data_IF_477147717333
#
_entry.id   IF_477147717333
#
_cell.length_a   1.000
_cell.length_b   1.000
_cell.length_c   1.000
_cell.angle_alpha   90.00
_cell.angle_beta   90.00
_cell.angle_gamma   90.00
#
_symmetry.space_group_name_H-M   'P 1'
#
loop_
_entity.id
_entity.type
_entity.pdbx_description
1 polymer ?
#
# COMPACT_ATOMS: atom_id res chain seq x y z
N UNK A 1 4.34 -2.41 -14.13
CA UNK A 1 3.99 -1.88 -13.02
C UNK A 1 5.34 -1.15 -13.17
N UNK A 2 6.00 0.46 -13.41
CA UNK A 2 7.13 0.42 -12.84
C UNK A 2 7.51 0.49 -11.45
N UNK A 3 8.56 0.34 -10.82
CA UNK A 3 9.15 0.52 -9.45
C UNK A 3 8.48 2.39 -9.28
N UNK A 4 8.73 2.61 -9.79
CA UNK A 4 8.06 4.41 -9.88
C UNK A 4 7.16 4.71 -9.34
N UNK A 5 6.02 3.82 -9.35
CA UNK A 5 4.53 4.08 -9.36
C UNK A 5 4.25 3.91 -7.90
N UNK A 6 5.22 2.69 -7.34
CA UNK A 6 4.56 1.61 -6.16
C UNK A 6 5.11 2.27 -4.59
N UNK A 7 6.38 2.68 -4.73
CA UNK A 7 7.34 3.19 -3.88
C UNK A 7 6.76 4.27 -3.00
N UNK A 8 5.92 5.28 -3.71
CA UNK A 8 5.39 6.65 -3.20
C UNK A 8 3.99 6.42 -2.97
N UNK A 9 3.53 5.35 -2.09
CA UNK A 9 2.27 6.06 -1.34
C UNK A 9 2.12 6.42 -0.17
N UNK A 10 3.06 6.82 0.57
CA UNK A 10 3.38 7.64 1.60
C UNK A 10 2.78 9.22 1.10
N UNK A 11 1.53 8.91 1.44
CA UNK A 11 0.54 10.25 0.58
C UNK A 11 0.52 11.45 1.57
N UNK A 12 -0.08 10.68 2.79
CA UNK A 12 -0.74 11.47 3.80
C UNK A 12 -0.54 11.08 5.48
N UNK A 13 -0.49 11.81 6.21
CA UNK A 13 -0.59 11.19 7.62
C UNK A 13 -1.80 12.19 7.89
N UNK A 14 -2.49 11.22 8.63
CA UNK A 14 -3.67 11.78 9.35
C UNK A 14 -3.90 11.18 10.82
N UNK A 15 -4.69 11.91 11.84
CA UNK A 15 -5.19 11.45 12.62
C UNK A 15 -6.05 10.19 13.00
N UNK A 16 -6.76 10.14 14.02
CA UNK A 16 -7.78 8.88 14.40
C UNK A 16 -9.26 9.53 13.56
N UNK A 17 -9.51 11.09 13.43
CA UNK A 17 -10.60 11.34 13.01
C UNK A 17 -10.15 11.65 11.50
N UNK A 18 -9.04 11.27 10.82
CA UNK A 18 -9.21 11.42 9.21
C UNK A 18 -8.76 12.55 9.05
N UNK A 19 -8.40 13.48 10.00
CA UNK A 19 -7.60 15.14 10.00
C UNK A 19 -6.56 15.22 9.61
N UNK A 20 -5.64 15.65 8.48
CA UNK A 20 -4.51 15.60 7.53
C UNK A 20 -3.83 16.39 8.61
N UNK A 21 -2.76 15.48 9.15
CA UNK A 21 -1.24 16.42 9.76
C UNK A 21 -0.91 17.68 9.27
N UNK A 22 -0.96 18.77 9.87
CA UNK A 22 -0.73 20.48 9.38
C UNK A 22 -1.00 20.30 8.35
N UNK A 23 -2.48 19.61 7.24
CA UNK A 23 -3.04 19.52 5.80
C UNK A 23 -1.92 19.43 4.73
N UNK A 24 -1.01 18.34 5.01
CA UNK A 24 -0.24 18.52 4.28
C UNK A 24 -0.31 16.81 3.38
N UNK A 25 -0.11 16.61 2.43
CA UNK A 25 0.38 15.83 0.98
C UNK A 25 1.48 15.63 0.94
N UNK A 26 2.23 14.39 1.03
CA UNK A 26 3.30 13.73 0.40
C UNK A 26 3.73 13.16 -1.04
N UNK A 27 4.17 13.68 -2.08
CA UNK A 27 4.30 12.97 -3.06
C UNK A 27 6.26 12.58 -3.36
N UNK A 28 6.47 11.67 -2.70
CA UNK A 28 8.27 11.51 -3.13
C UNK A 28 8.34 10.91 -4.54
N UNK A 29 9.29 11.77 -4.70
CA UNK A 29 9.69 11.27 -6.16
C UNK A 29 11.23 10.67 -6.42
N UNK A 30 11.05 9.41 -6.66
CA UNK A 30 12.32 8.13 -6.13
C UNK A 30 12.99 8.47 -7.30
N UNK A 31 14.46 8.66 -7.73
CA UNK A 31 15.33 8.10 -8.73
C UNK A 31 15.49 7.18 -9.69
N UNK A 32 15.09 7.66 -11.04
CA UNK A 32 14.90 6.55 -12.12
C UNK A 32 15.37 7.00 -13.24
N UNK A 33 16.12 6.50 -13.60
CA UNK A 33 16.66 6.31 -15.05
C UNK A 33 15.57 6.19 -16.10
N UNK A 34 15.51 6.67 -17.15
CA UNK A 34 14.06 6.36 -18.30
C UNK A 34 14.84 5.48 -19.30
N UNK A 35 16.30 5.54 -19.23
CA UNK A 35 16.89 4.48 -20.41
C UNK A 35 17.20 3.39 -19.53
N UNK A 36 16.46 2.96 -18.20
CA UNK A 36 16.90 1.57 -17.98
C UNK A 36 16.12 0.88 -18.72
N UNK A 37 14.43 1.35 -19.18
CA UNK A 37 13.56 0.30 -19.69
C UNK A 37 13.43 1.36 -20.85
N UNK A 38 13.38 0.17 -22.17
CA UNK A 38 12.90 0.98 -23.53
C UNK A 38 11.49 2.21 -23.15
N UNK A 39 11.80 2.89 -23.94
CA UNK A 39 10.44 4.27 -23.71
C UNK A 39 9.41 3.28 -24.67
N UNK A 40 9.39 2.75 -25.46
CA UNK A 40 7.99 1.40 -25.62
C UNK A 40 7.65 0.45 -24.01
N UNK A 41 8.25 0.61 -23.25
CA UNK A 41 7.86 -0.34 -22.36
C UNK A 41 6.86 0.15 -21.59
N UNK A 42 5.48 -0.50 -21.76
CA UNK A 42 3.91 -0.16 -21.42
C UNK A 42 4.25 0.07 -20.49
N UNK A 43 4.96 0.28 -19.00
CA UNK A 43 5.14 0.75 -18.00
C UNK A 43 5.43 1.87 -17.88
N UNK A 44 6.23 2.09 -18.67
CA UNK A 44 7.02 3.65 -19.04
C UNK A 44 5.80 4.70 -19.63
N UNK A 45 5.24 4.11 -20.69
CA UNK A 45 4.14 4.83 -21.48
C UNK A 45 3.02 5.13 -20.51
N UNK A 46 2.99 4.25 -19.38
CA UNK A 46 1.97 4.57 -18.88
C UNK A 46 1.90 5.83 -17.66
N UNK A 47 3.26 5.46 -17.09
CA UNK A 47 3.35 6.59 -16.09
C UNK A 47 3.72 8.29 -16.92
N UNK A 48 3.98 8.22 -18.13
CA UNK A 48 4.20 9.41 -19.06
C UNK A 48 2.50 9.70 -19.16
N UNK A 49 2.06 8.71 -20.03
CA UNK A 49 0.29 9.39 -19.65
C UNK A 49 -0.02 9.59 -18.24
N UNK A 50 -0.16 9.00 -17.02
CA UNK A 50 0.09 9.76 -15.72
C UNK A 50 0.58 11.30 -15.69
N UNK A 51 0.82 11.22 -16.35
CA UNK A 51 1.75 12.94 -16.50
C UNK A 51 3.28 13.30 -15.75
N UNK A 52 4.28 12.24 -14.82
CA UNK A 52 5.35 11.86 -15.00
C UNK A 52 6.46 12.49 -15.30
N UNK A 53 6.40 13.62 -15.10
CA UNK A 53 8.06 13.68 -15.94
C UNK A 53 9.29 13.03 -15.71
N UNK A 54 9.14 11.81 -16.66
CA UNK A 54 10.10 10.63 -15.77
C UNK A 54 11.86 11.33 -16.16
N UNK A 55 12.44 12.67 -17.18
CA UNK A 55 13.64 13.03 -16.98
C UNK A 55 13.84 13.95 -15.32
N UNK A 56 12.78 14.44 -15.04
CA UNK A 56 13.03 15.00 -13.60
C UNK A 56 13.18 14.08 -12.22
N UNK A 57 12.93 12.53 -12.63
CA UNK A 57 13.56 11.59 -11.67
C UNK A 57 14.64 10.93 -11.80
N UNK A 58 15.61 11.50 -12.98
CA UNK A 58 16.59 11.25 -13.35
C UNK A 58 17.49 11.91 -13.09
N UNK A 59 17.41 13.30 -12.32
CA UNK A 59 18.27 14.29 -12.49
C UNK A 59 17.71 14.97 -10.98
N UNK A 60 16.34 14.91 -10.31
CA UNK A 60 15.94 15.14 -9.23
C UNK A 60 15.33 14.26 -7.88
N UNK A 61 15.18 13.05 -8.38
CA UNK A 61 14.62 11.73 -8.01
C UNK A 61 15.34 11.50 -6.83
N UNK A 62 14.93 11.06 -5.83
CA UNK A 62 15.26 10.62 -4.28
C UNK A 62 15.94 9.29 -4.32
N UNK A 63 16.98 9.18 -4.30
CA UNK A 63 18.01 7.62 -4.10
C UNK A 63 17.18 6.72 -3.40
N UNK A 64 16.75 5.50 -3.96
CA UNK A 64 15.98 4.71 -2.91
C UNK A 64 16.91 4.09 -1.12
N UNK A 65 17.90 4.18 -1.14
CA UNK A 65 18.92 3.62 -0.11
C UNK A 65 18.77 5.08 0.95
N UNK A 66 18.59 6.27 0.43
CA UNK A 66 18.06 7.59 0.92
C UNK A 66 16.90 7.46 1.45
N UNK A 67 15.69 7.38 0.56
CA UNK A 67 14.64 6.70 1.02
C UNK A 67 14.21 5.92 2.44
N UNK A 68 15.08 4.54 1.90
CA UNK A 68 15.28 3.81 2.81
C UNK A 68 15.58 3.95 4.62
N UNK A 69 16.54 4.86 4.40
CA UNK A 69 17.24 5.28 5.71
C UNK A 69 15.85 6.45 6.15
N UNK A 70 15.35 7.44 5.57
CA UNK A 70 14.46 8.15 6.31
C UNK A 70 13.25 8.00 6.40
N UNK A 71 12.79 6.29 6.11
CA UNK A 71 11.50 5.74 6.70
C UNK A 71 12.28 4.53 7.92
N UNK A 72 13.45 4.05 8.13
CA UNK A 72 13.97 3.43 8.77
C UNK A 72 13.96 4.36 10.26
N UNK A 73 14.44 5.40 9.91
CA UNK A 73 14.40 6.56 11.01
C UNK A 73 13.10 7.48 11.29
N UNK A 74 11.86 7.37 10.87
CA UNK A 74 10.50 7.82 11.23
C UNK A 74 9.91 7.80 11.78
N UNK A 75 10.32 6.15 12.81
CA UNK A 75 9.19 5.96 13.62
C UNK A 75 7.94 4.78 12.71
N UNK A 76 7.92 5.00 11.78
CA UNK A 76 6.40 4.66 11.43
C UNK A 76 6.78 3.21 11.16
N UNK A 77 7.83 2.08 11.04
CA UNK A 77 7.83 1.11 10.62
C UNK A 77 7.70 0.13 12.17
N UNK A 78 7.24 -1.15 12.37
CA UNK A 78 7.28 -1.41 13.70
C UNK A 78 6.52 -0.82 15.18
N UNK A 79 5.58 0.06 14.32
CA UNK A 79 4.84 1.12 15.50
C UNK A 79 3.22 0.91 15.35
N UNK A 80 2.79 0.18 16.39
CA UNK A 80 1.64 -0.52 16.53
C UNK A 80 0.84 1.09 16.64
N UNK A 81 1.03 2.17 16.99
CA UNK A 81 0.43 2.92 17.25
C UNK A 81 0.15 3.90 15.69
N UNK A 82 0.59 3.24 14.77
CA UNK A 82 0.81 3.81 13.28
C UNK A 82 -0.18 3.16 12.89
N UNK A 83 -1.46 3.28 11.90
CA UNK A 83 -2.32 2.31 11.01
C UNK A 83 -2.02 2.65 9.70
N UNK A 84 -1.31 1.85 9.00
CA UNK A 84 -1.30 1.89 7.15
C UNK A 84 -2.08 1.87 6.71
N UNK A 85 -2.37 2.44 6.10
CA UNK A 85 -3.55 2.79 4.72
C UNK A 85 -3.05 2.38 3.59
N UNK A 86 -3.88 1.46 2.92
CA UNK A 86 -3.42 0.94 1.65
C UNK A 86 -4.73 0.88 0.57
N UNK A 87 -4.50 0.76 -0.62
CA UNK A 87 -5.64 0.32 -1.64
C UNK A 87 -4.92 -0.88 -2.30
N UNK A 88 -5.26 -2.11 -2.48
CA UNK A 88 -4.64 -3.77 -2.36
C UNK A 88 -2.97 -3.43 -2.45
N UNK A 89 -3.12 -2.84 -1.24
CA UNK A 89 -1.51 -2.84 -0.61
C UNK A 89 -0.54 -3.95 -1.11
N UNK A 90 -1.20 -4.79 -0.68
CA UNK A 90 -0.13 -5.80 -0.91
C UNK A 90 1.18 -5.84 -1.82
N UNK A 91 1.35 -5.31 -3.28
CA UNK A 91 2.71 -4.81 -4.15
C UNK A 91 3.20 -3.64 -3.54
N UNK A 92 2.51 -2.97 -2.78
CA UNK A 92 3.47 -1.95 -1.92
C UNK A 92 4.53 -2.12 -0.87
N UNK A 93 3.55 -3.33 -0.03
CA UNK A 93 4.47 -3.32 1.12
C UNK A 93 5.67 -4.30 0.55
N UNK A 94 5.36 -5.69 -0.32
CA UNK A 94 6.69 -6.09 -0.79
C UNK A 94 7.60 -5.10 -1.61
N UNK A 95 6.95 -4.25 -1.69
CA UNK A 95 8.83 -3.42 -2.63
C UNK A 95 9.00 -2.62 -1.31
N UNK A 96 8.16 -2.22 -0.45
CA UNK A 96 9.08 -2.14 0.79
C UNK A 96 9.81 -2.77 1.96
N UNK A 97 9.24 -3.56 1.48
CA UNK A 97 10.15 -5.32 2.42
C UNK A 97 11.38 -5.28 1.68
N UNK A 98 10.96 -5.34 0.33
CA UNK A 98 12.40 -5.92 -0.57
C UNK A 98 13.14 -4.43 -0.66
N UNK A 99 12.55 -3.22 -0.27
CA UNK A 99 13.57 -2.16 -0.01
C UNK A 99 14.63 -2.30 1.36
N UNK A 100 13.75 -2.88 2.48
CA UNK A 100 14.90 -2.42 3.78
C UNK A 100 15.00 -3.93 3.56
N UNK A 101 14.66 -4.84 3.12
CA UNK A 101 15.59 -6.35 3.34
C UNK A 101 16.54 -6.24 2.54
N UNK A 102 17.95 -6.89 2.30
CA UNK A 102 18.85 -7.34 1.18
C UNK A 102 17.78 -8.31 0.77
N UNK A 103 17.42 -9.30 0.62
CA UNK A 103 16.91 -10.56 0.97
C UNK A 103 16.22 -10.90 -0.89
N UNK A 104 16.71 -11.99 -1.49
CA UNK A 104 16.71 -11.73 -3.08
C UNK A 104 14.92 -12.78 -2.96
N UNK A 105 13.66 -11.92 -3.01
CA UNK A 105 12.77 -12.94 -2.94
C UNK A 105 12.25 -13.43 -2.42
N UNK A 106 11.78 -13.04 -1.01
CA UNK A 106 10.63 -13.64 -0.50
C UNK A 106 10.68 -15.11 -0.43
N UNK A 107 11.20 -16.21 -0.10
CA UNK A 107 11.48 -17.33 -0.08
C UNK A 107 10.02 -18.34 -0.11
N UNK A 108 8.98 -18.11 0.68
CA UNK A 108 7.52 -18.17 0.84
C UNK A 108 6.77 -16.68 1.25
N UNK A 109 5.46 -17.51 0.83
CA UNK A 109 4.58 -16.41 0.72
C UNK A 109 4.36 -16.57 2.19
N UNK A 110 4.62 -17.11 3.15
CA UNK A 110 4.67 -17.04 4.93
C UNK A 110 5.35 -16.39 4.81
N UNK A 111 6.47 -16.15 4.43
CA UNK A 111 8.10 -15.20 5.14
C UNK A 111 7.67 -14.12 4.70
N UNK A 112 7.16 -14.16 3.88
CA UNK A 112 6.88 -12.46 3.49
C UNK A 112 5.54 -12.01 4.73
N UNK A 113 4.57 -12.68 4.40
CA UNK A 113 3.51 -12.22 5.83
C UNK A 113 4.15 -12.18 7.09
N UNK A 114 5.02 -13.22 7.57
CA UNK A 114 5.45 -12.61 8.87
C UNK A 114 6.54 -11.13 8.62
N UNK A 115 6.98 -10.86 7.40
CA UNK A 115 7.72 -9.40 7.68
C UNK A 115 6.90 -8.50 7.80
N UNK A 116 5.76 -8.22 7.00
CA UNK A 116 4.56 -7.72 6.64
C UNK A 116 4.03 -7.52 8.17
N UNK A 117 3.91 -8.26 8.84
CA UNK A 117 3.23 -8.07 10.26
C UNK A 117 4.58 -7.44 11.24
N UNK A 118 5.79 -8.24 11.21
CA UNK A 118 7.17 -7.01 11.68
C UNK A 118 6.99 -5.96 11.41
N UNK A 119 7.14 -5.31 10.18
CA UNK A 119 7.23 -3.90 9.88
C UNK A 119 6.00 -3.28 9.82
N UNK A 120 5.04 -3.62 9.66
CA UNK A 120 3.71 -2.86 9.68
C UNK A 120 2.82 -3.73 10.35
N UNK A 121 2.70 -3.78 11.76
CA UNK A 121 1.86 -4.27 12.50
C UNK A 121 0.36 -3.88 12.76
N UNK A 122 0.23 -2.70 12.24
CA UNK A 122 -1.12 -2.55 11.98
C UNK A 122 -1.49 -1.79 10.18
N UNK A 123 -2.24 -2.60 9.94
CA UNK A 123 -2.88 -1.88 8.71
C UNK A 123 -3.95 -2.18 8.17
N UNK A 124 -4.61 -1.45 7.37
CA UNK A 124 -6.06 -1.55 6.61
C UNK A 124 -6.08 -1.26 5.14
N UNK A 125 -6.77 -2.21 4.35
CA UNK A 125 -6.47 -1.74 3.15
C UNK A 125 -8.14 -1.75 2.81
N UNK A 126 -8.41 -0.45 1.89
CA UNK A 126 -9.61 0.11 1.71
C UNK A 126 -10.10 -0.80 0.82
N UNK A 127 -9.32 -1.98 -0.56
CA UNK A 127 -10.30 -2.46 -0.62
C UNK A 127 -10.47 -3.67 -0.44
N UNK A 128 -10.23 -4.16 0.62
CA UNK A 128 -10.53 -5.59 1.74
C UNK A 128 -11.89 -4.70 2.65
N UNK A 129 -11.67 -3.87 2.79
CA UNK A 129 -12.47 -2.65 3.81
C UNK A 129 -14.00 -2.64 3.02
N UNK A 130 -13.69 -2.70 1.60
CA UNK A 130 -14.79 -2.22 1.05
C UNK A 130 -15.71 -3.68 0.32
N UNK A 131 -14.93 -4.58 0.84
CA UNK A 131 -15.30 -5.82 0.36
C UNK A 131 -15.73 -6.94 1.70
N UNK A 132 -14.90 -6.76 2.72
CA UNK A 132 -15.78 -7.44 3.43
C UNK A 132 -15.71 -6.89 5.37
N UNK A 133 -15.79 -5.18 5.01
CA UNK A 133 -16.01 -4.32 6.34
C UNK A 133 -17.53 -4.23 6.51
N UNK A 134 -17.98 -3.84 7.48
CA UNK A 134 -19.33 -4.31 8.18
C UNK A 134 -19.79 -2.60 7.66
N UNK A 135 -19.70 -1.72 6.68
CA UNK A 135 -19.55 -0.98 6.67
C UNK A 135 -20.30 0.08 5.71
N UNK A 136 -21.68 -0.80 5.20
CA UNK A 136 -22.56 -0.17 4.43
C UNK A 136 -23.66 -0.93 4.12
N UNK A 137 -24.80 -0.74 4.46
CA UNK A 137 -26.13 -1.64 4.17
C UNK A 137 -25.99 -2.18 2.32
N UNK A 138 -24.89 -2.26 2.02
CA UNK A 138 -24.52 -3.24 0.92
C UNK A 138 -23.35 -3.80 1.03
N UNK A 139 -23.81 -5.03 0.51
CA UNK A 139 -23.20 -6.48 0.55
C UNK A 139 -21.42 -6.39 0.36
N UNK A 140 -21.14 -5.22 -0.82
CA UNK A 140 -19.79 -4.92 -1.71
C UNK A 140 -19.87 -4.36 -1.78
N UNK A 141 -18.67 -3.44 -2.35
CA UNK A 141 -18.13 -2.89 -3.49
C UNK A 141 -17.01 -2.91 -4.32
N UNK A 142 -17.63 -3.48 -5.64
CA UNK A 142 -16.34 -4.25 -6.31
C UNK A 142 -15.66 -2.35 -7.28
N UNK A 143 -14.35 -3.74 -8.24
CA UNK A 143 -14.14 -2.74 -8.98
C UNK A 143 -12.55 -1.60 -8.55
N UNK A 144 -12.39 -0.40 -9.31
CA UNK A 144 -10.99 0.13 -8.99
C UNK A 144 -11.07 1.03 -7.96
N UNK A 145 -9.53 1.87 -7.61
CA UNK A 145 -9.66 3.17 -6.44
C UNK A 145 -10.98 3.97 -6.57
N UNK A 146 -10.96 4.09 -8.05
CA UNK A 146 -12.13 5.62 -8.39
C UNK A 146 -13.29 5.19 -8.25
N UNK A 147 -14.13 3.67 -8.86
CA UNK A 147 -15.02 3.36 -8.68
C UNK A 147 -15.59 3.29 -7.15
N UNK A 148 -14.59 2.52 -6.61
CA UNK A 148 -14.97 2.63 -5.06
C UNK A 148 -14.69 3.59 -3.86
N UNK A 149 -14.17 4.59 -5.02
CA UNK A 149 -14.47 6.14 -4.22
C UNK A 149 -15.62 6.70 -4.32
N UNK A 150 -16.09 6.56 -5.46
CA UNK A 150 -17.55 6.95 -6.27
C UNK A 150 -18.64 6.80 -5.59
N UNK A 151 -18.90 5.14 -5.19
CA UNK A 151 -20.10 4.40 -4.81
C UNK A 151 -19.65 4.74 -2.87
N UNK A 152 -18.54 4.76 -2.70
CA UNK A 152 -18.20 5.43 -1.33
C UNK A 152 -18.71 7.35 -0.93
N UNK A 153 -18.55 8.03 -2.14
CA UNK A 153 -18.79 9.54 -2.19
C UNK A 153 -17.66 9.85 -1.51
N UNK A 154 -16.31 9.21 -1.48
CA UNK A 154 -14.93 9.79 -1.41
C UNK A 154 -14.69 10.88 -2.52
N UNK A 155 -14.23 12.11 -2.40
CA UNK A 155 -13.49 13.36 -3.36
C UNK A 155 -11.97 12.78 -3.40
N UNK A 156 -11.97 13.15 -4.56
CA UNK A 156 -10.37 13.40 -5.33
C UNK A 156 -9.82 14.94 -5.18
N UNK A 157 -8.51 14.73 -4.58
CA UNK A 157 -7.46 15.83 -4.72
C UNK A 157 -6.39 15.72 -5.61
N UNK A 158 -5.81 16.09 -6.51
CA UNK A 158 -5.24 15.90 -7.41
C UNK A 158 -5.22 15.24 -8.23
N UNK A 159 -4.31 14.65 -9.36
CA UNK A 159 -4.31 14.31 -9.97
C UNK A 159 -4.08 12.16 -10.18
N UNK A 160 -5.49 11.40 -11.03
CA UNK A 160 -5.51 10.18 -11.28
C UNK A 160 -3.88 9.60 -11.34
N UNK A 161 -3.37 8.12 -10.70
CA UNK A 161 -2.43 8.03 -11.45
C UNK A 161 -1.16 8.45 -10.47
N UNK A 162 -1.73 9.49 -9.79
CA UNK A 162 -0.29 10.56 -9.03
C UNK A 162 -0.40 10.03 -7.06
N UNK A 163 0.85 9.52 -6.78
CA UNK A 163 0.87 8.33 -5.39
C UNK A 163 0.27 8.95 -4.66
N UNK A 164 0.55 10.49 -4.28
CA UNK A 164 -0.08 11.33 -3.02
C UNK A 164 -2.00 11.42 -3.30
N UNK A 165 -1.79 11.77 -4.23
CA UNK A 165 -3.66 11.66 -5.03
C UNK A 165 -4.22 10.48 -4.38
N UNK A 166 -3.61 9.44 -5.22
CA UNK A 166 -4.57 8.28 -4.85
C UNK A 166 -4.41 7.65 -3.23
N UNK A 167 -3.15 8.05 -2.43
CA UNK A 167 -3.41 8.10 -1.23
C UNK A 167 -4.20 8.44 -0.14
N UNK A 168 -4.42 9.84 -0.69
CA UNK A 168 -5.65 10.83 -0.19
C UNK A 168 -6.93 10.28 -0.15
N UNK A 169 -7.09 9.67 -1.35
CA UNK A 169 -8.74 9.04 -1.74
C UNK A 169 -8.61 8.13 -1.51
N UNK A 170 -7.62 7.10 -0.86
CA UNK A 170 -7.67 5.39 -0.31
C UNK A 170 -8.38 5.88 1.08
N UNK A 171 -7.49 7.46 1.57
CA UNK A 171 -7.61 7.73 2.96
C UNK A 171 -9.27 7.85 3.15
N UNK A 172 -9.51 8.83 2.22
CA UNK A 172 -11.15 9.29 1.93
C UNK A 172 -12.14 8.15 2.02
N UNK A 173 -11.87 7.27 1.61
CA UNK A 173 -12.94 5.86 1.07
C UNK A 173 -13.22 5.27 2.76
N UNK A 174 -12.04 5.06 3.62
CA UNK A 174 -11.85 5.33 5.12
C UNK A 174 -12.50 6.16 5.92
N UNK A 175 -12.86 7.61 5.93
CA UNK A 175 -13.17 8.56 6.49
C UNK A 175 -15.45 8.27 6.07
N UNK A 176 -15.29 8.39 4.65
CA UNK A 176 -16.99 7.90 4.81
C UNK A 176 -18.14 6.72 5.91
N UNK A 177 -17.18 5.80 5.88
CA UNK A 177 -18.15 4.74 6.62
C UNK A 177 -18.30 5.36 8.24
N UNK A 178 -19.34 6.72 8.49
CA UNK A 178 -19.81 7.14 9.51
C UNK A 178 -19.32 6.12 11.14
N UNK A 179 -18.35 6.44 11.75
CA UNK A 179 -18.31 6.03 13.01
C UNK A 179 -17.50 4.62 13.29
N UNK A 180 -16.88 4.15 12.45
CA UNK A 180 -16.36 2.74 12.51
C UNK A 180 -14.80 3.27 12.80
N UNK A 181 -14.42 2.92 13.26
CA UNK A 181 -12.88 2.89 13.61
C UNK A 181 -12.53 1.84 12.51
N UNK A 182 -11.57 1.67 11.42
CA UNK A 182 -10.92 0.80 10.46
C UNK A 182 -10.12 0.05 11.62
N UNK A 183 -10.61 -1.78 11.97
CA UNK A 183 -10.24 -2.26 12.55
C UNK A 183 -8.71 -2.76 11.46
N UNK A 184 -7.31 -3.46 11.89
CA UNK A 184 -6.93 -4.03 10.58
C UNK A 184 -7.39 -5.13 9.98
N UNK A 185 -7.86 -4.72 8.79
CA UNK A 185 -8.71 -5.90 8.31
C UNK A 185 -8.09 -6.65 7.18
N UNK A 186 -6.56 -6.06 6.39
CA UNK A 186 -5.74 -6.23 5.85
C UNK A 186 -4.93 -7.57 5.55
N UNK A 187 -3.91 -7.08 6.87
CA UNK A 187 -3.41 -8.23 7.52
C UNK A 187 -3.81 -9.18 7.54
N UNK A 188 -4.87 -9.30 8.69
CA UNK A 188 -5.86 -10.71 9.34
C UNK A 188 -6.38 -11.38 8.08
N UNK A 189 -7.38 -10.44 6.95
CA UNK A 189 -7.70 -11.25 6.23
C UNK A 189 -7.28 -12.05 5.19
N UNK A 190 -5.87 -11.40 5.04
CA UNK A 190 -4.71 -12.05 4.04
C UNK A 190 -3.62 -13.07 4.40
N UNK A 191 -4.11 -12.87 5.85
CA UNK A 191 -3.10 -13.73 6.49
C UNK A 191 -4.29 -15.47 6.39
N UNK A 192 -5.38 -14.74 6.92
CA UNK A 192 -6.52 -16.11 6.64
C UNK A 192 -6.89 -16.93 5.32
N UNK A 193 -6.41 -15.82 4.49
CA UNK A 193 -6.32 -16.00 2.75
C UNK A 193 -5.15 -17.35 2.47
N UNK A 194 -4.32 -16.44 2.82
CA UNK A 194 -3.19 -17.29 2.87
C UNK A 194 -2.74 -18.68 3.54
N UNK A 195 -3.22 -18.44 4.69
CA UNK A 195 -3.32 -20.04 5.23
C UNK A 195 -4.16 -20.57 4.94
N UNK A 196 -5.65 -20.15 4.62
CA UNK A 196 -6.66 -21.35 4.08
C UNK A 196 -5.90 -21.85 2.49
N UNK A 197 -5.79 -21.13 1.89
CA UNK A 197 -4.50 -21.63 0.86
C UNK A 197 -3.77 -22.63 0.58
N UNK A 198 -2.65 -22.18 2.09
CA UNK A 198 -1.69 -23.21 2.60
C UNK A 198 -2.16 -24.29 3.27
N UNK A 199 -3.35 -24.66 4.28
CA UNK A 199 -4.30 -25.74 4.51
C UNK A 199 -4.60 -26.51 3.71
N UNK A 200 -5.28 -25.68 2.11
CA UNK A 200 -5.23 -26.51 1.38
C UNK A 200 -4.64 -27.06 0.61
N UNK A 201 -3.20 -26.68 0.46
CA UNK A 201 -2.15 -27.24 -0.31
C UNK A 201 -1.01 -28.19 0.61
N UNK A 202 -1.23 -28.44 1.94
CA UNK A 202 0.37 -29.13 2.30
C UNK A 202 -0.53 -29.98 3.21
N UNK A 203 0.54 -31.36 3.31
CA UNK A 203 0.65 -32.31 4.08
C UNK A 203 0.67 -31.93 6.07
N UNK A 204 0.41 -32.86 6.69
CA UNK A 204 0.30 -32.76 8.03
C UNK A 204 1.30 -32.12 8.98
N UNK A 205 2.89 -31.93 8.02
CA UNK A 205 3.97 -31.25 8.68
C UNK A 205 3.95 -29.64 9.09
N UNK A 206 3.06 -29.14 8.31
CA UNK A 206 2.34 -27.69 8.55
C UNK A 206 1.94 -27.14 9.76
N UNK A 207 1.07 -27.99 10.45
CA UNK A 207 0.65 -28.18 11.65
C UNK A 207 1.27 -27.35 12.45
N UNK A 208 2.74 -27.92 12.65
CA UNK A 208 3.50 -27.26 14.12
C UNK A 208 3.89 -26.19 14.45
N UNK A 209 3.45 -25.08 13.71
CA UNK A 209 4.00 -23.45 13.57
C UNK A 209 3.16 -23.05 14.05
N UNK A 210 1.42 -23.33 13.88
CA UNK A 210 0.36 -22.47 13.83
C UNK A 210 -0.42 -22.92 15.31
N UNK A 211 0.31 -23.84 16.69
CA UNK A 211 -0.03 -24.31 17.54
C UNK A 211 0.81 -23.94 18.61
N UNK A 212 1.37 -22.58 19.01
CA UNK A 212 2.35 -22.54 19.68
C UNK A 212 2.07 -21.00 20.22
#
# INVERSE_FOLDING_TARGET
>A
MCMVEILCRLGSIADTEFNLLRGAIFQLNLLFGPTRRSGDHCGVKFLRESELILEEHATKGLPASEFKNMLRESGLLQNKNVTWVTFMGYQDFRLMINLLTKDPLLETRLHFLLQVVEYFPSSCDCKLFSQYGKCINKLRVPGKLDVVATELGAKRTGKRHQAASDALLSLRCLQRPKGLAPDPVFLQEYLRRSLLRLWMSVSPTVIAYCSS
#
